data_IF_983031633164
#
_entry.id   IF_983031633164
#
_cell.length_a   1.000
_cell.length_b   1.000
_cell.length_c   1.000
_cell.angle_alpha   90.00
_cell.angle_beta   90.00
_cell.angle_gamma   90.00
#
_symmetry.space_group_name_H-M   'P 1'
#
loop_
_entity.id
_entity.type
_entity.pdbx_description
1 polymer ?
#
# COMPACT_ATOMS: atom_id res chain seq x y z
N UNK A 1 17.14 -55.60 -34.45
CA UNK A 1 16.26 -55.19 -35.57
C UNK A 1 15.01 -54.54 -35.38
N UNK A 2 14.45 -54.79 -34.20
CA UNK A 2 13.30 -54.39 -33.51
C UNK A 2 13.32 -53.15 -32.44
N UNK A 3 14.38 -52.31 -32.72
CA UNK A 3 14.76 -51.09 -31.81
C UNK A 3 14.76 -49.83 -32.03
N UNK A 4 14.65 -50.10 -33.80
CA UNK A 4 14.36 -48.84 -34.69
C UNK A 4 13.04 -48.23 -34.75
N UNK A 5 11.98 -49.23 -34.63
CA UNK A 5 10.56 -48.84 -35.18
C UNK A 5 9.73 -48.22 -33.81
N UNK A 6 10.19 -47.55 -32.40
CA UNK A 6 10.26 -47.05 -32.00
C UNK A 6 10.37 -45.47 -31.82
N UNK A 7 11.18 -44.52 -33.00
CA UNK A 7 11.81 -43.85 -32.95
C UNK A 7 10.76 -42.93 -33.68
N UNK A 8 10.12 -43.30 -34.79
CA UNK A 8 9.69 -42.87 -36.08
C UNK A 8 7.86 -42.42 -35.20
N UNK A 9 7.38 -43.34 -34.33
CA UNK A 9 5.96 -42.76 -33.83
C UNK A 9 5.89 -41.26 -33.19
N UNK A 10 7.04 -40.95 -32.69
CA UNK A 10 7.01 -39.36 -31.57
C UNK A 10 6.55 -38.26 -32.86
N UNK A 11 6.46 -38.37 -34.43
CA UNK A 11 6.53 -37.05 -34.92
C UNK A 11 5.04 -37.04 -35.24
N UNK A 12 4.06 -38.05 -35.24
CA UNK A 12 3.05 -37.84 -35.65
C UNK A 12 1.75 -37.75 -34.51
N UNK A 13 2.02 -38.19 -33.70
CA UNK A 13 1.27 -37.25 -32.58
C UNK A 13 1.78 -35.99 -31.84
N UNK A 14 1.10 -34.79 -32.14
CA UNK A 14 1.76 -33.18 -32.21
C UNK A 14 1.55 -32.77 -30.52
N UNK A 15 1.93 -34.15 -29.76
CA UNK A 15 1.88 -33.62 -28.25
C UNK A 15 3.48 -33.53 -27.63
N UNK A 16 4.47 -32.70 -28.36
CA UNK A 16 5.19 -31.91 -27.87
C UNK A 16 4.60 -31.34 -26.55
N UNK A 17 4.53 -31.45 -25.46
CA UNK A 17 4.18 -30.40 -24.51
C UNK A 17 5.57 -29.88 -24.57
N UNK A 18 5.17 -28.34 -25.22
CA UNK A 18 5.53 -26.86 -25.15
C UNK A 18 5.71 -27.06 -23.30
N UNK A 19 7.09 -27.27 -22.25
CA UNK A 19 6.80 -26.94 -21.23
C UNK A 19 7.39 -25.82 -21.56
N UNK A 20 6.52 -24.76 -21.07
CA UNK A 20 6.17 -23.29 -20.60
C UNK A 20 7.50 -23.22 -19.87
N UNK A 21 8.48 -22.74 -20.27
CA UNK A 21 9.54 -22.60 -18.75
C UNK A 21 8.91 -21.52 -18.03
N UNK A 22 8.17 -22.04 -16.79
CA UNK A 22 7.52 -21.17 -15.83
C UNK A 22 8.50 -20.47 -15.56
N UNK A 23 8.28 -19.16 -15.82
CA UNK A 23 9.10 -17.63 -15.76
C UNK A 23 9.01 -17.71 -14.23
N UNK A 24 9.72 -17.87 -13.40
CA UNK A 24 9.60 -17.32 -12.03
C UNK A 24 8.75 -15.66 -11.82
N UNK A 25 7.62 -15.65 -10.97
CA UNK A 25 7.24 -14.31 -10.99
C UNK A 25 7.81 -13.84 -10.81
N UNK A 26 8.41 -12.87 -10.78
CA UNK A 26 8.88 -11.58 -10.68
C UNK A 26 8.49 -10.79 -9.95
N UNK A 27 8.25 -10.70 -8.82
CA UNK A 27 7.82 -9.72 -7.49
C UNK A 27 7.88 -8.37 -7.81
N UNK A 28 7.61 -8.13 -8.85
CA UNK A 28 7.58 -6.36 -8.47
C UNK A 28 7.76 -5.81 -7.23
N UNK A 29 8.73 -5.18 -6.71
CA UNK A 29 8.82 -4.67 -5.21
C UNK A 29 7.90 -3.18 -5.72
N UNK A 30 6.71 -3.13 -5.12
CA UNK A 30 5.57 -1.78 -4.95
C UNK A 30 6.84 -0.84 -5.04
N UNK A 31 7.07 0.03 -5.72
CA UNK A 31 7.63 1.31 -5.19
C UNK A 31 6.85 2.61 -5.02
N UNK A 32 6.80 2.62 -3.73
CA UNK A 32 6.42 3.79 -3.07
C UNK A 32 7.07 4.85 -3.59
N UNK A 33 6.28 6.28 -3.27
CA UNK A 33 7.05 7.53 -3.59
C UNK A 33 7.95 7.53 -2.31
N UNK A 34 9.38 8.13 -2.36
CA UNK A 34 9.84 8.15 -1.13
C UNK A 34 9.17 9.22 -0.08
N UNK A 35 8.86 10.07 -0.75
CA UNK A 35 8.14 10.88 0.17
C UNK A 35 6.84 10.86 1.18
N UNK A 36 6.22 9.19 0.74
CA UNK A 36 5.41 8.53 1.56
C UNK A 36 6.24 7.72 2.48
N UNK A 37 7.59 6.99 1.99
CA UNK A 37 7.81 6.14 2.74
C UNK A 37 8.26 7.24 3.53
N UNK A 38 9.32 7.93 3.68
CA UNK A 38 9.38 9.33 4.41
C UNK A 38 8.66 9.29 5.47
N UNK A 39 7.55 9.97 5.23
CA UNK A 39 6.63 10.39 5.88
C UNK A 39 5.99 9.07 7.06
N UNK A 40 5.30 8.07 6.39
CA UNK A 40 5.25 7.22 7.18
C UNK A 40 6.28 6.51 8.21
N UNK A 41 7.57 6.49 8.05
CA UNK A 41 8.78 6.09 9.20
C UNK A 41 8.95 7.94 9.82
N UNK A 42 8.80 8.77 9.15
CA UNK A 42 8.35 9.69 10.06
C UNK A 42 7.63 10.73 9.98
N UNK A 43 6.06 10.27 10.82
CA UNK A 43 5.41 10.88 10.63
C UNK A 43 5.22 12.34 11.46
N UNK A 44 4.42 13.44 10.75
CA UNK A 44 4.68 14.80 11.32
C UNK A 44 3.43 15.33 11.52
N UNK A 45 3.31 15.85 12.61
CA UNK A 45 2.11 16.26 13.28
C UNK A 45 1.03 15.28 14.23
N UNK A 46 1.84 14.51 14.53
CA UNK A 46 0.88 13.06 15.36
C UNK A 46 1.24 13.76 16.86
N UNK A 47 -0.19 13.03 17.67
CA UNK A 47 -0.57 13.40 18.77
C UNK A 47 -1.89 14.20 19.51
N UNK A 48 -2.10 14.82 20.33
CA UNK A 48 -3.20 15.60 20.14
C UNK A 48 -3.32 17.15 21.16
N UNK A 49 -4.19 17.11 20.94
CA UNK A 49 -4.58 18.62 21.61
C UNK A 49 -5.35 18.89 22.92
N UNK A 50 -5.57 19.76 23.74
CA UNK A 50 -6.10 19.94 24.66
C UNK A 50 -7.90 19.60 24.21
N UNK A 51 -8.76 18.83 24.64
CA UNK A 51 -10.12 18.40 23.75
C UNK A 51 -11.10 19.53 24.75
N UNK A 52 -11.07 20.41 25.86
CA UNK A 52 -11.23 21.64 26.47
C UNK A 52 -11.12 22.77 25.83
N UNK A 53 -9.94 23.24 25.10
CA UNK A 53 -9.67 24.88 24.65
C UNK A 53 -10.31 24.63 23.30
N UNK A 54 -11.04 25.96 23.80
CA UNK A 54 -12.21 26.69 22.36
C UNK A 54 -11.53 26.75 21.42
N UNK A 55 -10.41 27.00 21.32
CA UNK A 55 -9.88 27.25 20.01
C UNK A 55 -9.29 26.02 19.21
N UNK A 56 -9.72 24.54 19.40
CA UNK A 56 -9.37 23.53 18.93
C UNK A 56 -10.67 22.64 18.17
N UNK A 57 -10.61 22.80 17.10
CA UNK A 57 -11.61 22.17 16.36
C UNK A 57 -11.14 20.56 16.26
N UNK A 58 -12.13 19.87 16.11
CA UNK A 58 -11.74 18.32 15.76
C UNK A 58 -12.55 18.04 14.73
N UNK A 59 -12.03 17.09 13.83
CA UNK A 59 -13.12 16.57 12.90
C UNK A 59 -12.79 14.90 12.88
N UNK A 60 -13.52 13.97 12.69
CA UNK A 60 -13.13 12.57 12.30
C UNK A 60 -13.84 12.46 11.14
N UNK A 61 -12.76 11.98 9.75
CA UNK A 61 -12.97 11.57 8.70
C UNK A 61 -12.78 10.01 8.18
N UNK A 62 -13.54 9.31 7.64
CA UNK A 62 -12.58 8.10 7.66
C UNK A 62 -14.71 6.98 7.54
N UNK A 63 -13.91 5.92 6.87
CA UNK A 63 -15.21 5.21 6.87
C UNK A 63 -14.67 3.77 7.96
N UNK A 64 -15.41 3.50 9.30
CA UNK A 64 -15.31 2.39 10.07
C UNK A 64 -15.18 1.11 9.36
N UNK A 65 -16.36 1.02 8.42
CA UNK A 65 -16.40 -0.50 7.94
C UNK A 65 -14.92 -0.88 7.64
N UNK A 66 -14.16 -0.11 6.79
CA UNK A 66 -12.90 -0.41 6.42
C UNK A 66 -11.31 -0.09 7.18
N UNK A 67 -11.78 0.01 8.44
CA UNK A 67 -10.56 0.65 9.57
C UNK A 67 -9.51 1.60 9.31
N UNK A 68 -10.09 2.37 8.23
CA UNK A 68 -9.66 3.63 7.95
C UNK A 68 -10.01 4.65 8.27
N UNK A 69 -9.56 5.18 9.39
CA UNK A 69 -10.65 6.41 10.59
C UNK A 69 -9.42 7.49 10.89
N UNK A 70 -9.41 8.74 10.67
CA UNK A 70 -8.73 9.57 10.50
C UNK A 70 -9.07 10.65 11.93
N UNK A 71 -8.66 11.32 12.14
CA UNK A 71 -9.07 12.24 13.73
C UNK A 71 -8.23 13.60 13.25
N UNK A 72 -8.73 14.57 12.85
CA UNK A 72 -8.29 15.82 12.61
C UNK A 72 -8.32 16.64 13.65
N UNK A 73 -7.32 17.09 14.01
CA UNK A 73 -7.27 18.43 15.03
C UNK A 73 -7.01 19.86 14.82
N UNK A 74 -7.16 21.07 14.29
CA UNK A 74 -6.84 22.25 14.08
C UNK A 74 -7.07 22.83 15.60
N UNK A 75 -5.73 23.77 15.74
CA UNK A 75 -6.11 24.76 16.72
C UNK A 75 -5.60 26.30 15.85
N UNK A 76 -6.52 26.99 16.24
CA UNK A 76 -6.52 28.29 15.72
C UNK A 76 -6.08 28.99 16.73
N UNK A 77 -4.36 30.33 16.58
CA UNK A 77 -4.31 30.91 17.43
C UNK A 77 -5.42 32.52 16.66
N UNK A 78 -6.33 33.02 17.62
CA UNK A 78 -6.97 34.36 17.17
C UNK A 78 -5.99 35.34 17.87
N UNK A 79 -4.37 35.41 17.80
CA UNK A 79 -3.69 37.19 17.99
C UNK A 79 -3.09 36.76 16.36
N UNK A 80 -2.65 35.52 15.99
CA UNK A 80 -1.34 34.87 14.49
C UNK A 80 -2.43 34.17 13.80
N UNK A 81 -2.24 34.73 12.40
CA UNK A 81 -2.81 33.68 11.16
C UNK A 81 -2.06 32.18 11.42
N UNK A 82 -1.47 31.77 12.48
CA UNK A 82 -1.05 30.34 12.64
C UNK A 82 -1.76 29.29 12.68
N UNK A 83 -2.11 28.35 11.89
CA UNK A 83 -3.11 27.38 12.66
C UNK A 83 -1.67 26.08 12.80
N UNK A 84 -1.73 25.37 14.19
CA UNK A 84 -1.63 23.99 14.26
C UNK A 84 -2.34 23.17 14.17
N UNK A 85 -1.51 21.75 13.13
CA UNK A 85 -2.93 21.06 12.75
C UNK A 85 -2.31 19.57 14.05
N UNK A 86 -3.22 18.91 13.69
CA UNK A 86 -2.51 17.42 14.17
C UNK A 86 -3.13 16.62 13.60
N UNK A 87 -2.91 15.32 13.14
CA UNK A 87 -3.18 14.04 12.38
C UNK A 87 -2.85 12.54 13.37
N UNK A 88 -3.70 12.10 13.69
CA UNK A 88 -4.06 10.90 14.05
C UNK A 88 -4.77 10.00 13.22
N UNK A 89 -4.03 8.77 12.76
CA UNK A 89 -4.94 7.23 11.73
C UNK A 89 -4.70 6.18 13.07
N UNK A 90 -5.99 5.84 13.21
CA UNK A 90 -6.27 5.04 14.09
C UNK A 90 -6.49 3.85 13.01
#
# INVERSE_FOLDING_TARGET
MAKILRLASKRLLGLTSREIPSQPIQILPHLYYVNIIDHYNNPRNVGSFNKNDPNTNTSLVGAPACGNVMKFEIKIDNKTTKTSKNKNTK
#
